data_IF_520134715432
#
_entry.id   IF_520134715432
#
_cell.length_a   1.000
_cell.length_b   1.000
_cell.length_c   1.000
_cell.angle_alpha   90.00
_cell.angle_beta   90.00
_cell.angle_gamma   90.00
#
_symmetry.space_group_name_H-M   'P 1'
#
loop_
_entity.id
_entity.type
_entity.pdbx_description
1 polymer ?
#
# COMPACT_ATOMS: atom_id res chain seq x y z
N UNK A 1 0.90 -11.10 39.04
CA UNK A 1 0.78 -10.25 37.55
C UNK A 1 2.34 -9.52 37.32
N UNK A 2 2.44 -9.23 36.17
CA UNK A 2 3.59 -8.40 35.78
C UNK A 2 2.98 -7.13 34.78
N UNK A 3 2.76 -6.18 34.66
CA UNK A 3 2.23 -5.38 33.54
C UNK A 3 3.15 -4.83 33.49
N UNK A 4 3.36 -4.67 31.86
CA UNK A 4 4.26 -3.96 30.66
C UNK A 4 3.85 -3.03 30.12
N UNK A 5 3.78 -1.88 30.07
CA UNK A 5 3.67 -0.66 29.37
C UNK A 5 4.36 -0.11 28.13
N UNK A 6 3.99 -0.04 27.17
CA UNK A 6 4.50 0.61 25.97
C UNK A 6 4.53 1.22 25.14
N UNK A 7 4.70 2.77 24.90
CA UNK A 7 4.91 4.12 24.82
C UNK A 7 5.04 3.74 23.15
N UNK A 8 3.99 3.87 22.33
CA UNK A 8 4.83 3.82 20.66
C UNK A 8 4.69 4.79 19.94
N UNK A 9 5.86 4.99 19.20
CA UNK A 9 6.47 6.06 18.50
C UNK A 9 7.17 5.47 17.47
N UNK A 10 7.06 6.40 16.40
CA UNK A 10 7.88 6.37 14.96
C UNK A 10 8.85 5.89 15.22
N UNK A 11 10.31 6.08 15.75
CA UNK A 11 11.54 6.06 15.76
C UNK A 11 11.96 5.01 17.32
N UNK A 12 11.06 5.39 18.33
CA UNK A 12 11.58 5.15 18.87
C UNK A 12 10.68 5.06 20.08
N UNK A 13 10.82 3.94 20.99
CA UNK A 13 9.85 3.50 21.93
C UNK A 13 9.98 3.54 23.76
N UNK A 14 9.24 3.53 24.31
CA UNK A 14 9.75 3.66 26.07
C UNK A 14 8.28 2.17 26.83
N UNK A 15 9.77 1.77 27.37
CA UNK A 15 8.66 0.38 28.42
C UNK A 15 8.78 0.78 29.59
N UNK A 16 8.17 0.57 30.47
CA UNK A 16 8.03 0.17 32.03
C UNK A 16 7.25 -1.05 32.36
N UNK A 17 8.28 -1.81 33.01
CA UNK A 17 7.25 -2.53 34.20
C UNK A 17 7.29 -2.40 35.60
N UNK A 18 5.62 -2.52 35.96
CA UNK A 18 4.95 -3.03 37.71
C UNK A 18 4.62 -4.18 37.70
N UNK A 19 4.82 -4.50 38.85
CA UNK A 19 3.86 -5.47 39.63
C UNK A 19 2.56 -5.44 39.66
N UNK A 20 1.73 -6.14 39.78
CA UNK A 20 0.39 -6.20 40.58
C UNK A 20 -0.02 -4.78 41.53
N UNK A 21 0.80 -5.05 42.54
CA UNK A 21 0.73 -4.17 43.65
C UNK A 21 1.56 -3.06 43.38
N UNK A 22 1.90 -2.63 42.02
CA UNK A 22 2.50 -1.26 41.73
C UNK A 22 3.86 -0.84 41.91
N UNK A 23 4.53 -1.79 42.74
CA UNK A 23 6.23 -1.98 42.85
C UNK A 23 6.47 -1.93 40.88
N UNK A 24 7.79 -0.70 40.67
CA UNK A 24 8.54 -0.51 39.50
C UNK A 24 9.88 -1.94 40.07
N UNK A 25 8.77 -2.89 38.49
CA UNK A 25 10.10 -3.85 38.44
C UNK A 25 11.18 -3.65 37.20
N UNK A 26 10.82 -2.94 36.20
CA UNK A 26 11.86 -2.24 35.47
C UNK A 26 11.51 -0.86 35.11
N UNK A 27 12.11 0.23 35.04
CA UNK A 27 12.36 1.72 35.27
C UNK A 27 12.20 2.08 33.71
N UNK A 28 11.29 3.43 33.30
CA UNK A 28 11.01 3.37 32.08
C UNK A 28 12.50 3.15 31.63
N UNK A 29 12.48 2.91 30.23
CA UNK A 29 13.58 2.71 29.80
C UNK A 29 13.20 3.38 27.77
N UNK A 30 14.27 3.78 26.51
CA UNK A 30 14.14 3.90 25.43
C UNK A 30 14.44 2.98 24.77
N UNK A 31 13.70 2.54 23.67
CA UNK A 31 14.32 1.42 22.86
C UNK A 31 13.98 1.59 21.33
N UNK A 32 14.68 1.02 20.32
CA UNK A 32 14.46 1.83 18.91
C UNK A 32 13.67 1.14 18.26
N UNK A 33 12.70 1.42 17.29
CA UNK A 33 11.37 0.35 16.17
C UNK A 33 12.36 -0.12 15.61
N UNK A 34 13.17 -0.88 15.61
CA UNK A 34 13.80 -2.03 14.73
C UNK A 34 14.38 -3.32 15.61
N UNK A 35 14.89 -3.89 15.21
CA UNK A 35 15.28 -5.76 15.13
C UNK A 35 16.22 -5.22 16.41
N UNK A 36 17.08 -4.33 16.95
CA UNK A 36 18.36 -4.38 17.77
C UNK A 36 17.60 -4.00 19.29
N UNK A 37 16.94 -3.23 18.87
CA UNK A 37 15.26 -2.23 19.70
C UNK A 37 14.79 -3.27 20.34
N UNK A 38 14.12 -4.12 19.95
CA UNK A 38 13.44 -5.01 20.20
C UNK A 38 13.76 -6.37 21.17
N UNK A 39 15.08 -6.89 20.08
CA UNK A 39 16.11 -7.58 21.42
C UNK A 39 16.38 -6.80 22.68
N UNK A 40 16.59 -5.52 22.49
CA UNK A 40 17.22 -4.67 24.01
C UNK A 40 16.00 -5.13 25.05
N UNK A 41 14.39 -4.96 24.38
CA UNK A 41 13.45 -5.10 25.07
C UNK A 41 13.36 -6.04 25.42
N UNK A 42 13.26 -7.36 25.43
CA UNK A 42 13.58 -9.01 25.77
C UNK A 42 14.78 -9.07 26.26
N UNK A 43 15.98 -8.40 26.48
CA UNK A 43 16.68 -8.70 27.21
C UNK A 43 16.55 -8.09 28.90
N UNK A 44 15.73 -7.04 29.05
CA UNK A 44 14.92 -6.40 29.49
C UNK A 44 13.96 -7.24 31.02
N UNK A 45 13.18 -8.12 29.53
CA UNK A 45 12.42 -8.67 30.32
C UNK A 45 12.50 -10.17 30.66
N UNK A 46 13.82 -10.35 30.30
CA UNK A 46 14.21 -12.06 30.36
C UNK A 46 14.53 -12.37 31.68
N UNK A 47 14.99 -11.20 32.86
CA UNK A 47 14.63 -11.89 34.35
C UNK A 47 13.70 -11.94 34.95
N UNK A 48 12.26 -11.67 33.88
CA UNK A 48 10.44 -11.82 34.86
C UNK A 48 9.92 -12.99 34.35
N UNK A 49 9.53 -13.42 35.05
CA UNK A 49 8.15 -14.65 34.84
C UNK A 49 7.38 -14.06 33.63
N UNK A 50 8.10 -14.39 32.69
CA UNK A 50 6.89 -14.79 31.01
C UNK A 50 5.55 -14.48 31.28
N UNK A 51 5.26 -16.06 32.18
CA UNK A 51 3.84 -16.22 32.11
C UNK A 51 2.93 -15.34 32.88
N UNK A 52 3.34 -14.78 33.32
CA UNK A 52 2.68 -13.69 34.29
C UNK A 52 3.10 -12.05 33.69
N UNK A 53 3.74 -11.93 32.69
CA UNK A 53 3.68 -10.86 31.90
C UNK A 53 2.42 -10.54 31.15
N UNK A 54 1.98 -9.70 31.08
CA UNK A 54 1.12 -9.02 29.92
C UNK A 54 1.77 -7.62 29.63
N UNK A 55 1.85 -7.28 28.42
CA UNK A 55 2.41 -6.65 27.48
C UNK A 55 1.16 -5.71 27.16
N UNK A 56 1.10 -3.93 27.97
CA UNK A 56 -0.05 -3.42 26.99
C UNK A 56 0.97 -1.77 26.29
N UNK A 57 0.05 -1.65 25.46
CA UNK A 57 0.30 -0.71 24.10
C UNK A 57 -1.18 -0.30 23.98
N UNK A 58 -0.38 1.35 23.69
CA UNK A 58 -1.38 2.15 22.93
C UNK A 58 -1.65 2.23 21.14
N UNK A 59 -2.75 2.15 20.93
CA UNK A 59 -2.94 1.97 18.97
C UNK A 59 -2.51 3.11 18.34
N UNK A 60 -1.17 3.31 18.37
CA UNK A 60 -0.44 4.90 17.86
C UNK A 60 -0.25 4.36 16.39
N UNK A 61 -1.43 4.70 15.39
CA UNK A 61 -0.77 4.50 14.34
C UNK A 61 -0.53 3.18 13.60
N UNK A 62 0.21 2.44 12.78
CA UNK A 62 1.21 1.39 12.27
C UNK A 62 2.80 1.47 13.06
N UNK A 63 2.85 2.50 13.53
CA UNK A 63 4.19 2.36 14.32
C UNK A 63 4.51 1.16 15.09
N UNK A 64 3.50 0.52 15.71
CA UNK A 64 3.41 -0.46 17.02
C UNK A 64 3.53 -2.24 16.25
N UNK A 65 3.17 -2.18 15.02
CA UNK A 65 2.36 -2.84 14.42
C UNK A 65 3.74 -4.34 14.11
N UNK A 66 4.66 -3.88 13.81
CA UNK A 66 6.43 -4.83 13.84
C UNK A 66 6.49 -5.25 15.40
N UNK A 67 6.60 -4.39 16.57
CA UNK A 67 7.00 -4.57 17.49
C UNK A 67 5.69 -5.73 18.27
N UNK A 68 4.50 -5.11 17.79
CA UNK A 68 3.34 -6.18 18.40
C UNK A 68 3.61 -7.57 17.78
N UNK A 69 3.56 -8.16 16.21
CA UNK A 69 4.24 -9.20 15.31
C UNK A 69 5.27 -9.75 16.33
N UNK A 70 6.25 -8.89 16.27
CA UNK A 70 7.41 -9.47 17.53
C UNK A 70 7.39 -10.57 18.77
N UNK A 71 6.35 -9.42 19.44
CA UNK A 71 6.30 -10.25 20.84
C UNK A 71 5.58 -11.27 20.46
N UNK A 72 4.26 -11.27 20.13
CA UNK A 72 3.60 -12.82 19.61
C UNK A 72 4.35 -13.82 19.59
N UNK A 73 5.41 -13.65 18.14
CA UNK A 73 6.27 -14.41 17.71
C UNK A 73 6.82 -15.39 18.75
N UNK A 74 7.24 -14.55 19.77
CA UNK A 74 7.86 -15.12 21.12
C UNK A 74 6.93 -15.37 22.53
N UNK A 75 5.95 -15.60 22.23
CA UNK A 75 4.65 -16.12 23.08
C UNK A 75 4.61 -15.21 24.05
N UNK A 76 4.39 -13.57 23.83
CA UNK A 76 4.12 -13.07 24.96
C UNK A 76 2.43 -12.37 24.65
N UNK A 77 1.84 -12.09 25.88
CA UNK A 77 0.31 -11.77 25.78
C UNK A 77 0.50 -10.28 25.72
N UNK A 78 -0.09 -9.79 24.54
CA UNK A 78 -0.36 -8.71 24.25
C UNK A 78 -1.96 -7.94 23.99
N UNK A 79 -1.86 -6.79 24.96
CA UNK A 79 -3.23 -5.91 25.04
C UNK A 79 -2.73 -4.90 24.12
N UNK A 80 -3.73 -4.45 23.05
CA UNK A 80 -4.19 -3.41 22.61
C UNK A 80 -5.34 -2.12 23.21
N UNK A 81 -5.16 -0.92 24.10
CA UNK A 81 -5.58 -0.36 24.82
C UNK A 81 -6.27 0.62 24.06
N UNK A 82 -6.59 0.43 23.04
CA UNK A 82 -7.45 2.01 21.94
C UNK A 82 -7.91 0.71 20.91
N UNK A 83 -8.96 0.16 20.56
CA UNK A 83 -9.82 -0.61 21.88
C UNK A 83 -8.76 -1.61 22.51
N UNK A 84 -9.23 -1.66 24.09
CA UNK A 84 -8.73 -2.64 25.11
C UNK A 84 -9.31 -4.03 24.22
N UNK A 85 -8.33 -4.40 23.85
CA UNK A 85 -8.49 -5.99 23.47
C UNK A 85 -7.19 -6.77 23.28
N UNK A 86 -7.09 -8.07 23.28
CA UNK A 86 -5.84 -8.88 23.32
C UNK A 86 -5.90 -9.15 21.65
N UNK A 87 -4.60 -9.22 20.93
CA UNK A 87 -4.61 -9.36 19.88
C UNK A 87 -3.57 -10.65 19.24
N UNK A 88 -4.04 -11.32 18.68
CA UNK A 88 -3.55 -12.28 18.03
C UNK A 88 -2.51 -12.47 16.58
N UNK A 89 -1.75 -12.92 16.33
CA UNK A 89 -1.29 -12.92 14.94
C UNK A 89 -2.29 -13.25 14.02
N UNK A 90 -3.74 -13.95 13.89
CA UNK A 90 -4.68 -13.92 12.74
C UNK A 90 -5.54 -12.04 12.91
N UNK A 91 -5.48 -11.94 14.05
CA UNK A 91 -6.27 -10.35 14.00
C UNK A 91 -4.86 -9.44 12.83
N UNK A 92 -3.57 -9.60 13.42
CA UNK A 92 -2.21 -8.66 12.16
C UNK A 92 -2.52 -9.17 11.11
N UNK A 93 -3.13 -10.01 10.81
CA UNK A 93 -3.01 -10.88 9.31
C UNK A 93 -4.25 -10.28 8.41
N UNK A 94 -5.05 -10.21 9.56
CA UNK A 94 -6.73 -9.75 8.92
C UNK A 94 -6.82 -8.26 8.98
N UNK A 95 -5.97 -7.27 9.53
CA UNK A 95 -5.65 -6.17 9.65
C UNK A 95 -4.76 -5.81 8.31
N UNK A 96 -3.76 -6.33 7.95
CA UNK A 96 -2.96 -5.91 6.63
C UNK A 96 -3.83 -6.36 5.64
N UNK A 97 -4.78 -7.76 5.39
CA UNK A 97 -5.37 -8.00 3.88
C UNK A 97 -6.17 -6.80 3.96
N UNK A 98 -7.17 -6.30 5.53
CA UNK A 98 -7.70 -5.15 5.13
C UNK A 98 -7.17 -3.86 4.16
N UNK A 99 -5.66 -3.63 5.07
CA UNK A 99 -5.40 -2.61 4.00
C UNK A 99 -5.34 -2.83 2.72
N UNK A 100 -4.54 -3.97 2.26
CA UNK A 100 -4.04 -4.13 1.26
C UNK A 100 -5.35 -4.13 0.19
N UNK A 101 -7.06 -4.44 0.69
CA UNK A 101 -7.89 -4.57 0.47
C UNK A 101 -8.24 -2.62 -0.11
N UNK A 102 -8.00 -1.77 0.83
CA UNK A 102 -8.41 -0.33 0.75
C UNK A 102 -7.66 0.20 -0.32
N UNK A 103 -5.90 -0.39 -0.27
CA UNK A 103 -5.10 0.06 -1.21
C UNK A 103 -5.44 -0.11 -2.60
N UNK A 104 -5.82 -1.64 -2.83
CA UNK A 104 -6.38 -2.21 -4.16
C UNK A 104 -7.33 -1.08 -4.63
N UNK A 105 -8.75 -0.61 -3.65
CA UNK A 105 -9.41 -0.14 -3.67
C UNK A 105 -9.33 1.41 -4.94
N UNK A 106 -8.27 2.26 -3.72
CA UNK A 106 -7.78 3.34 -3.83
C UNK A 106 -6.71 3.04 -5.33
N UNK A 107 -6.53 2.46 -5.77
CA UNK A 107 -5.53 2.55 -6.85
C UNK A 107 -6.58 1.99 -7.94
N UNK A 108 -7.56 1.60 -7.75
CA UNK A 108 -8.90 0.76 -8.80
C UNK A 108 -9.47 2.40 -9.32
N UNK A 109 -9.63 3.46 -8.08
CA UNK A 109 -10.31 4.37 -8.33
C UNK A 109 -9.51 5.79 -9.18
N UNK A 110 -8.60 5.69 -8.74
CA UNK A 110 -7.23 6.38 -9.31
C UNK A 110 -7.36 6.13 -10.80
N UNK A 111 -7.42 4.68 -10.81
CA UNK A 111 -7.41 4.77 -12.42
C UNK A 111 -8.22 4.68 -13.28
N UNK A 112 -9.51 4.44 -12.52
CA UNK A 112 -10.59 5.07 -13.61
C UNK A 112 -11.06 6.59 -13.58
N UNK A 113 -10.33 7.59 -12.61
CA UNK A 113 -10.30 8.99 -12.92
C UNK A 113 -9.49 9.60 -13.78
N UNK A 114 -8.25 9.09 -13.90
CA UNK A 114 -7.01 9.01 -15.00
C UNK A 114 -7.57 8.54 -16.52
N UNK A 115 -8.64 7.22 -16.72
CA UNK A 115 -8.86 7.16 -17.90
C UNK A 115 -10.07 8.21 -18.07
N UNK A 116 -11.34 8.65 -17.19
CA UNK A 116 -12.21 9.52 -17.85
C UNK A 116 -11.37 11.15 -18.12
N UNK A 117 -10.40 11.27 -17.30
CA UNK A 117 -9.24 12.23 -18.00
C UNK A 117 -8.73 12.14 -19.07
N UNK A 118 -8.32 11.33 -19.13
CA UNK A 118 -7.66 10.67 -21.00
C UNK A 118 -9.04 10.99 -21.46
N UNK A 119 -10.18 10.33 -21.74
CA UNK A 119 -11.00 10.61 -22.59
C UNK A 119 -11.92 12.13 -22.93
N UNK A 120 -11.94 12.44 -21.59
CA UNK A 120 -12.13 13.92 -21.81
C UNK A 120 -10.80 14.98 -22.44
N UNK A 121 -9.82 14.41 -22.51
CA UNK A 121 -8.69 15.03 -23.11
C UNK A 121 -8.71 14.80 -24.90
N UNK A 122 -9.38 13.09 -24.72
CA UNK A 122 -8.74 13.31 -26.36
C UNK A 122 -10.54 13.85 -26.89
N UNK A 123 -11.88 13.89 -26.36
CA UNK A 123 -12.80 14.23 -26.68
C UNK A 123 -12.32 16.00 -27.03
N UNK A 124 -11.35 16.66 -26.70
CA UNK A 124 -11.03 17.92 -26.81
C UNK A 124 -10.23 17.77 -28.13
N UNK A 125 -9.01 17.26 -28.30
CA UNK A 125 -7.99 17.25 -28.97
C UNK A 125 -8.26 16.41 -30.32
N UNK A 126 -9.36 15.21 -30.47
CA UNK A 126 -9.16 13.92 -30.95
C UNK A 126 -10.15 12.98 -31.30
N UNK A 127 -11.29 13.90 -31.58
CA UNK A 127 -12.42 13.35 -31.13
C UNK A 127 -12.40 12.29 -32.14
N UNK A 128 -12.23 12.42 -33.01
CA UNK A 128 -12.46 10.87 -34.35
C UNK A 128 -11.44 9.70 -34.01
N UNK A 129 -10.78 9.77 -32.83
CA UNK A 129 -10.34 8.53 -32.25
C UNK A 129 -10.77 7.95 -31.93
N UNK A 130 -12.38 7.94 -30.80
CA UNK A 130 -13.16 7.60 -30.80
C UNK A 130 -14.34 6.67 -31.65
N UNK A 131 -14.46 7.05 -32.59
CA UNK A 131 -15.03 6.84 -33.60
C UNK A 131 -14.60 5.19 -34.22
N UNK A 132 -12.95 5.70 -34.38
CA UNK A 132 -12.05 4.57 -34.84
C UNK A 132 -12.30 3.26 -33.76
N UNK A 133 -12.62 3.35 -32.71
CA UNK A 133 -12.10 2.45 -31.48
C UNK A 133 -13.89 2.21 -30.76
N UNK A 134 -14.30 1.62 -31.47
CA UNK A 134 -15.94 1.28 -31.35
C UNK A 134 -16.26 0.78 -30.11
N UNK A 135 -15.01 -0.17 -29.93
CA UNK A 135 -15.09 -0.86 -28.54
C UNK A 135 -14.49 -0.14 -27.41
N UNK A 136 -13.43 0.30 -27.28
CA UNK A 136 -12.87 1.26 -25.65
C UNK A 136 -11.58 2.14 -26.44
N UNK A 137 -11.72 3.30 -26.53
CA UNK A 137 -10.18 3.99 -26.23
C UNK A 137 -8.86 3.48 -25.47
N UNK A 138 -9.44 2.80 -24.17
CA UNK A 138 -8.33 2.75 -23.27
C UNK A 138 -7.97 0.88 -23.60
N UNK A 139 -7.53 1.02 -25.14
CA UNK A 139 -6.70 -0.19 -25.09
C UNK A 139 -4.82 -0.22 -25.28
N UNK A 140 -4.46 -1.08 -25.16
CA UNK A 140 -3.08 -1.38 -25.07
C UNK A 140 -2.50 -0.14 -26.58
N UNK A 141 -2.93 -0.54 -27.72
CA UNK A 141 -3.15 -0.44 -29.05
C UNK A 141 -3.01 1.12 -28.81
N UNK A 142 -4.20 1.86 -28.52
CA UNK A 142 -4.12 3.46 -28.49
C UNK A 142 -3.32 4.16 -27.80
N UNK A 143 -3.67 3.46 -26.35
CA UNK A 143 -1.78 4.26 -25.46
C UNK A 143 -0.41 3.95 -25.98
N UNK A 144 -0.52 2.60 -26.74
CA UNK A 144 1.14 2.63 -27.82
C UNK A 144 1.28 3.85 -28.61
N UNK A 145 -0.21 4.13 -29.20
CA UNK A 145 -0.20 5.19 -30.69
C UNK A 145 -0.01 6.47 -29.88
N UNK A 146 -0.99 6.79 -28.83
CA UNK A 146 -0.63 8.02 -28.05
C UNK A 146 0.48 8.53 -27.18
N UNK A 147 1.34 7.28 -26.91
CA UNK A 147 2.71 7.70 -26.26
C UNK A 147 3.78 8.37 -27.50
N UNK A 148 3.50 7.78 -28.57
CA UNK A 148 4.21 8.08 -29.80
C UNK A 148 3.74 9.53 -30.52
N UNK A 149 2.64 9.65 -30.41
CA UNK A 149 1.91 10.78 -31.28
C UNK A 149 0.59 10.97 -30.37
N UNK A 150 0.58 12.49 -29.98
CA UNK A 150 0.08 12.74 -29.11
C UNK A 150 -1.18 13.79 -29.38
N UNK A 151 -1.27 13.88 -30.70
CA UNK A 151 -1.79 15.03 -31.65
C UNK A 151 -2.10 14.31 -33.07
N UNK A 152 -3.04 14.76 -33.24
CA UNK A 152 -3.91 14.03 -35.14
C UNK A 152 -2.59 14.94 -36.04
N UNK A 153 -1.77 15.73 -36.18
CA UNK A 153 -1.51 16.14 -37.05
C UNK A 153 0.04 15.14 -36.82
N UNK A 154 0.56 15.04 -35.85
CA UNK A 154 1.19 14.25 -35.40
C UNK A 154 1.78 12.85 -35.85
N UNK A 155 0.08 11.70 -35.70
CA UNK A 155 -0.39 10.48 -36.38
C UNK A 155 -0.28 11.03 -37.68
N UNK A 156 -0.65 11.99 -38.52
CA UNK A 156 -0.97 11.85 -39.79
C UNK A 156 0.59 11.59 -40.43
N UNK A 157 1.58 12.51 -39.65
CA UNK A 157 2.92 12.62 -40.16
C UNK A 157 3.55 11.39 -39.60
N UNK A 158 3.03 10.56 -39.14
CA UNK A 158 4.12 9.01 -38.72
C UNK A 158 3.95 8.58 -40.31
N UNK A 159 5.26 7.59 -40.20
CA UNK A 159 5.36 6.72 -41.67
C UNK A 159 4.17 5.55 -40.99
N UNK A 160 3.21 4.79 -42.08
CA UNK A 160 2.48 4.02 -42.31
C UNK A 160 3.17 2.70 -41.09
N UNK A 161 4.45 2.22 -41.76
CA UNK A 161 4.99 1.21 -40.92
C UNK A 161 5.07 1.22 -39.71
N UNK A 162 5.22 2.40 -38.97
CA UNK A 162 5.55 2.94 -37.59
C UNK A 162 4.35 2.68 -37.06
N UNK A 163 3.53 3.31 -37.34
CA UNK A 163 2.05 3.09 -36.73
C UNK A 163 1.57 1.68 -36.66
N UNK A 164 1.76 1.11 -38.11
CA UNK A 164 1.55 -0.43 -37.42
C UNK A 164 2.18 -1.09 -36.14
N UNK A 165 3.29 -0.43 -36.62
CA UNK A 165 4.73 -1.65 -35.38
C UNK A 165 4.28 -1.15 -34.24
N UNK A 166 3.77 0.01 -33.53
CA UNK A 166 3.26 0.62 -32.45
C UNK A 166 1.99 -0.01 -32.15
N UNK A 167 0.87 -0.56 -33.15
CA UNK A 167 -0.60 -0.77 -32.82
C UNK A 167 -0.53 -1.95 -32.91
N UNK A 168 0.72 -2.91 -33.75
CA UNK A 168 0.79 -4.24 -33.42
C UNK A 168 1.12 -4.80 -32.25
N UNK A 169 1.28 -4.56 -30.94
CA UNK A 169 1.56 -4.41 -29.80
C UNK A 169 0.20 -4.49 -28.79
N UNK A 170 -0.80 -4.60 -29.34
CA UNK A 170 -2.06 -4.38 -28.92
C UNK A 170 -2.96 -4.81 -29.80
N UNK A 171 -2.93 -5.63 -30.94
CA UNK A 171 -4.24 -7.12 -32.07
C UNK A 171 -4.69 -5.14 -32.50
N UNK A 172 -4.04 -4.51 -32.89
CA UNK A 172 -5.04 -3.40 -34.24
C UNK A 172 -4.70 -4.06 -35.84
N UNK A 173 -6.00 -3.82 -36.05
CA UNK A 173 -6.36 -4.00 -37.49
C UNK A 173 -5.91 -2.81 -38.47
N UNK A 174 -5.19 -3.54 -39.38
CA UNK A 174 -4.59 -3.09 -40.47
C UNK A 174 -5.21 -1.48 -41.29
N UNK A 175 -6.60 -2.31 -40.90
CA UNK A 175 -7.72 -0.80 -41.93
C UNK A 175 -7.80 0.17 -40.69
N UNK A 176 -7.84 -0.02 -39.23
CA UNK A 176 -8.21 1.31 -38.42
C UNK A 176 -6.67 2.35 -38.41
N UNK A 177 -5.29 1.50 -38.80
CA UNK A 177 -4.21 2.45 -38.70
C UNK A 177 -4.76 3.27 -39.89
N UNK A 178 -5.09 2.61 -41.33
CA UNK A 178 -5.39 3.78 -42.03
C UNK A 178 -6.28 4.38 -41.98
N UNK A 179 -7.46 4.58 -41.38
CA UNK A 179 -8.28 5.36 -40.81
C UNK A 179 -7.71 6.32 -40.41
N UNK A 180 -7.21 6.08 -39.10
CA UNK A 180 -6.59 7.20 -38.61
C UNK A 180 -5.69 7.99 -39.28
N UNK A 181 -5.09 7.68 -40.36
CA UNK A 181 -4.04 8.58 -41.00
C UNK A 181 -4.76 9.76 -41.99
N UNK A 182 -6.00 9.06 -42.69
CA UNK A 182 -7.29 10.03 -43.57
C UNK A 182 -7.93 10.91 -42.70
N UNK A 183 -8.29 10.50 -41.55
CA UNK A 183 -8.67 11.24 -40.11
C UNK A 183 -8.08 12.55 -39.61
N UNK A 184 -6.54 12.69 -39.45
CA UNK A 184 -5.79 13.44 -39.18
C UNK A 184 -5.26 14.30 -39.81
#
# INVERSE_FOLDING_TARGET
MIYVGIDIAKLNHFASAISSDGEILIEPFKFTNDYDGFYLLLSKLAPLDQNSIIIGLESTAHYGDNLVRFLLTKDFKVCVLNPLRFITLKDLDYIELKELGRFRQKTVKQRTHLKIQLTSYIDQVFQELQYLFKSDVHQNSVYAVLKEATTPNAIASMHMTHLLQSASRGHFEKEAARELRVLS
#
